data_IF_306929984286
#
_entry.id   IF_306929984286
#
_cell.length_a   1.000
_cell.length_b   1.000
_cell.length_c   1.000
_cell.angle_alpha   90.00
_cell.angle_beta   90.00
_cell.angle_gamma   90.00
#
_symmetry.space_group_name_H-M   'P 1'
#
loop_
_entity.id
_entity.type
_entity.pdbx_description
1 polymer ?
#
# COMPACT_ATOMS: atom_id res chain seq x y z
N UNK A 1 25.77 -45.39 -59.99
CA UNK A 1 24.46 -45.14 -60.38
C UNK A 1 23.93 -44.72 -59.11
N UNK A 2 23.86 -43.11 -59.20
CA UNK A 2 22.27 -42.39 -59.51
C UNK A 2 21.15 -42.97 -59.23
N UNK A 3 20.30 -41.99 -58.73
CA UNK A 3 19.72 -40.77 -58.20
C UNK A 3 19.65 -40.27 -57.01
N UNK A 4 19.15 -38.97 -56.53
CA UNK A 4 18.61 -37.61 -57.59
C UNK A 4 17.44 -37.24 -56.93
N UNK A 5 17.00 -35.35 -56.40
CA UNK A 5 16.30 -35.24 -56.63
C UNK A 5 14.79 -35.43 -55.78
N UNK A 6 13.81 -34.47 -55.16
CA UNK A 6 14.03 -33.16 -54.68
C UNK A 6 12.32 -32.49 -53.98
N UNK A 7 12.21 -31.68 -53.12
CA UNK A 7 11.44 -30.62 -53.22
C UNK A 7 10.30 -31.08 -52.08
N UNK A 8 9.97 -30.22 -51.07
CA UNK A 8 9.20 -28.84 -50.91
C UNK A 8 7.88 -28.75 -50.70
N UNK A 9 6.97 -28.58 -50.01
CA UNK A 9 7.43 -27.25 -49.08
C UNK A 9 5.77 -27.01 -48.26
N UNK A 10 6.08 -26.25 -47.43
CA UNK A 10 4.66 -25.32 -46.70
C UNK A 10 4.79 -26.16 -45.21
N UNK A 11 4.08 -25.18 -44.23
CA UNK A 11 3.96 -23.43 -43.78
C UNK A 11 3.62 -23.53 -42.41
N UNK A 12 3.98 -22.32 -42.02
CA UNK A 12 3.37 -21.78 -40.60
C UNK A 12 3.46 -22.66 -39.50
N UNK A 13 3.78 -22.26 -38.03
CA UNK A 13 2.86 -20.59 -36.84
C UNK A 13 4.48 -20.36 -36.47
N UNK A 14 4.61 -19.19 -36.58
CA UNK A 14 4.87 -17.80 -35.72
C UNK A 14 4.64 -18.35 -34.07
N UNK A 15 5.34 -17.35 -33.93
CA UNK A 15 6.34 -17.64 -32.03
C UNK A 15 5.33 -17.25 -31.18
N UNK A 16 5.05 -17.49 -30.16
CA UNK A 16 4.78 -16.90 -28.71
C UNK A 16 5.91 -17.10 -27.62
N UNK A 17 6.57 -15.96 -27.95
CA UNK A 17 7.14 -15.18 -26.42
C UNK A 17 6.39 -15.77 -25.24
N UNK A 18 6.54 -16.68 -24.94
CA UNK A 18 6.57 -16.63 -23.22
C UNK A 18 7.81 -16.01 -22.48
N UNK A 19 7.04 -14.42 -22.18
CA UNK A 19 7.17 -13.98 -21.54
C UNK A 19 6.87 -14.05 -20.04
N UNK A 20 7.86 -14.31 -19.07
CA UNK A 20 7.26 -15.28 -17.77
C UNK A 20 7.11 -13.72 -17.32
N UNK A 21 5.88 -13.33 -17.52
CA UNK A 21 5.65 -12.08 -16.26
C UNK A 21 5.70 -12.96 -14.87
N UNK A 22 6.38 -12.50 -14.35
CA UNK A 22 6.33 -12.88 -12.76
C UNK A 22 5.23 -12.26 -12.28
N UNK A 23 4.22 -12.79 -12.05
CA UNK A 23 2.95 -12.18 -11.81
C UNK A 23 3.57 -12.40 -9.88
N UNK A 24 4.04 -11.67 -9.69
CA UNK A 24 3.78 -11.35 -7.85
C UNK A 24 2.73 -11.50 -7.19
N UNK A 25 2.36 -12.60 -7.48
CA UNK A 25 0.68 -12.67 -6.24
C UNK A 25 -0.03 -11.70 -5.82
N UNK A 26 -0.83 -11.56 -6.10
CA UNK A 26 -2.19 -11.23 -5.82
C UNK A 26 -2.19 -11.65 -4.47
N UNK A 27 -1.81 -10.62 -3.62
CA UNK A 27 -1.67 -11.05 -2.19
C UNK A 27 -2.81 -10.15 -1.68
N UNK A 28 -3.93 -11.73 -1.26
CA UNK A 28 -5.25 -11.99 -0.85
C UNK A 28 -6.37 -10.94 -0.78
N UNK A 29 -7.45 -11.25 -1.25
CA UNK A 29 -8.44 -10.42 -2.02
C UNK A 29 -9.49 -10.16 0.03
N UNK A 30 -8.96 -10.81 1.24
CA UNK A 30 -9.60 -10.57 1.92
C UNK A 30 -9.07 -9.99 3.73
N UNK A 31 -8.06 -9.42 3.39
CA UNK A 31 -6.97 -8.56 4.22
C UNK A 31 -7.75 -7.35 4.63
N UNK A 32 -7.28 -6.63 6.05
CA UNK A 32 -8.43 -5.60 6.50
C UNK A 32 -7.38 -4.20 5.18
N UNK A 33 -5.62 -4.27 5.93
CA UNK A 33 -5.15 -3.22 5.46
C UNK A 33 -4.36 -4.12 4.11
N UNK A 34 -5.01 -3.62 2.53
CA UNK A 34 -4.12 -3.99 1.63
C UNK A 34 -3.33 -2.57 0.92
N UNK A 35 -2.25 -2.36 1.51
CA UNK A 35 -1.63 -1.04 1.49
C UNK A 35 -0.81 -1.26 -0.13
N UNK A 36 -0.69 -0.09 -1.15
CA UNK A 36 -0.02 0.19 -2.36
C UNK A 36 0.78 1.16 -1.94
N UNK A 37 2.58 1.15 -1.75
CA UNK A 37 3.16 2.29 -1.27
C UNK A 37 3.32 3.12 -2.76
N UNK A 38 2.83 2.69 -3.71
CA UNK A 38 3.28 3.72 -4.95
C UNK A 38 1.94 5.02 -4.92
N UNK A 39 0.75 4.26 -4.86
CA UNK A 39 -0.90 5.02 -5.25
C UNK A 39 -1.05 5.41 -3.97
N UNK A 40 -0.86 4.93 -2.91
CA UNK A 40 -1.26 5.29 -1.54
C UNK A 40 -2.56 4.82 -1.15
N UNK A 41 -3.07 3.48 -2.06
CA UNK A 41 -4.11 3.09 -1.57
C UNK A 41 -3.97 1.95 -0.57
N UNK A 42 -5.12 1.93 0.35
CA UNK A 42 -5.25 1.37 1.64
C UNK A 42 -6.33 -0.14 1.56
N UNK A 43 -7.12 -0.22 0.84
CA UNK A 43 -7.79 -1.50 0.74
C UNK A 43 -9.30 -0.93 0.54
N UNK A 44 -10.05 -1.74 -0.14
CA UNK A 44 -11.35 -1.29 0.14
C UNK A 44 -12.22 -1.24 1.46
N UNK A 45 -11.65 -2.39 2.50
CA UNK A 45 -12.52 -2.08 4.35
C UNK A 45 -12.02 -0.88 4.79
N UNK A 46 -11.20 -0.32 4.61
CA UNK A 46 -11.06 1.05 5.58
C UNK A 46 -11.72 2.11 4.47
N UNK A 47 -12.14 1.88 3.26
CA UNK A 47 -12.92 3.61 2.44
C UNK A 47 -14.02 4.25 3.82
N UNK A 48 -14.64 3.07 3.55
CA UNK A 48 -15.86 4.01 4.59
C UNK A 48 -15.20 4.34 6.00
N UNK A 49 -14.27 4.48 5.82
CA UNK A 49 -13.90 5.29 7.43
C UNK A 49 -13.00 6.19 6.85
N UNK A 50 -12.09 6.09 5.86
CA UNK A 50 -11.61 7.33 5.13
C UNK A 50 -12.89 8.29 4.70
N UNK A 51 -13.78 7.97 4.07
CA UNK A 51 -15.17 8.97 4.01
C UNK A 51 -15.72 9.34 4.69
N UNK A 52 -15.70 9.17 6.08
CA UNK A 52 -16.11 9.38 7.31
C UNK A 52 -15.06 10.95 7.90
N UNK A 53 -13.42 10.49 7.62
CA UNK A 53 -12.69 11.47 8.26
C UNK A 53 -12.93 12.78 7.56
N UNK A 54 -12.94 12.04 5.61
CA UNK A 54 -13.11 13.02 4.50
C UNK A 54 -14.13 13.64 5.04
N UNK A 55 -15.35 13.18 5.14
CA UNK A 55 -16.62 14.36 5.62
C UNK A 55 -16.17 15.02 6.87
N UNK A 56 -15.74 14.63 7.75
CA UNK A 56 -15.51 15.18 9.00
C UNK A 56 -14.07 16.30 8.75
N UNK A 57 -13.64 16.15 8.05
CA UNK A 57 -13.16 17.72 7.59
C UNK A 57 -13.40 18.29 6.69
N UNK A 58 -14.31 18.28 5.73
CA UNK A 58 -14.95 18.67 5.31
C UNK A 58 -16.05 19.96 5.79
N UNK A 59 -16.61 19.12 7.02
CA UNK A 59 -17.14 20.27 7.84
C UNK A 59 -16.30 21.28 8.72
N UNK A 60 -15.41 21.47 8.55
CA UNK A 60 -14.41 22.35 9.25
C UNK A 60 -14.50 23.53 8.58
N UNK A 61 -14.02 24.99 9.36
CA UNK A 61 -13.55 26.44 8.41
C UNK A 61 -12.41 26.02 7.96
N UNK A 62 -12.50 26.52 7.10
CA UNK A 62 -11.57 26.87 5.82
C UNK A 62 -10.02 26.14 6.22
N UNK A 63 -9.45 26.76 7.52
CA UNK A 63 -8.04 27.42 7.99
C UNK A 63 -8.09 26.16 8.87
N UNK A 64 -8.95 25.43 9.22
CA UNK A 64 -8.66 24.37 10.06
C UNK A 64 -8.56 22.71 9.14
N UNK A 65 -9.05 23.29 7.99
CA UNK A 65 -9.01 21.61 6.63
C UNK A 65 -6.98 21.21 6.59
N UNK A 66 -6.64 22.41 6.74
CA UNK A 66 -5.30 21.65 6.59
C UNK A 66 -4.94 21.00 7.86
N UNK A 67 -5.27 20.98 9.19
CA UNK A 67 -5.05 19.94 10.38
C UNK A 67 -5.35 18.80 9.80
N UNK A 68 -4.85 17.91 10.53
CA UNK A 68 -4.70 15.96 10.47
C UNK A 68 -6.09 15.84 11.02
N UNK A 69 -6.78 15.34 10.36
CA UNK A 69 -8.60 14.88 10.63
C UNK A 69 -8.71 13.04 10.78
N UNK A 70 -8.59 12.44 11.82
CA UNK A 70 -8.99 10.98 12.01
C UNK A 70 -10.20 10.65 12.67
N UNK A 71 -10.82 9.28 12.03
CA UNK A 71 -11.88 8.57 12.11
C UNK A 71 -11.53 7.26 13.14
N UNK A 72 -12.28 6.81 14.39
CA UNK A 72 -11.50 5.42 14.57
C UNK A 72 -12.17 4.25 14.02
N UNK A 73 -11.48 3.32 13.66
CA UNK A 73 -11.27 2.11 13.41
C UNK A 73 -12.27 0.80 13.67
N UNK A 74 -11.13 0.72 15.04
CA UNK A 74 -11.44 -0.53 15.87
C UNK A 74 -11.10 -1.51 15.02
N UNK A 75 -10.85 -2.22 14.05
CA UNK A 75 -10.52 -3.21 13.74
C UNK A 75 -9.30 -4.19 13.59
N UNK A 76 -9.25 -5.45 14.04
CA UNK A 76 -8.05 -6.14 14.41
C UNK A 76 -7.64 -6.71 12.67
N UNK A 77 -5.78 -6.61 12.70
CA UNK A 77 -4.96 -7.29 11.39
C UNK A 77 -4.13 -7.53 12.14
N UNK A 78 -3.84 -9.37 11.53
CA UNK A 78 -2.83 -10.01 11.61
C UNK A 78 -2.56 -9.96 13.59
N UNK A 79 -2.94 -9.87 14.09
CA UNK A 79 -2.59 -10.21 15.76
C UNK A 79 -2.59 -8.81 16.09
N UNK A 80 -2.43 -7.58 15.33
CA UNK A 80 -2.38 -6.44 16.20
C UNK A 80 -3.74 -5.61 15.50
N UNK A 81 -4.26 -4.30 15.67
CA UNK A 81 -5.09 -3.32 15.39
C UNK A 81 -5.21 -2.29 14.92
N UNK A 82 -6.00 -2.11 13.98
CA UNK A 82 -5.95 -0.75 13.39
C UNK A 82 -6.55 0.25 14.39
N UNK A 83 -6.15 1.07 14.47
CA UNK A 83 -6.95 1.95 15.79
C UNK A 83 -7.76 3.07 14.74
N UNK A 84 -7.21 3.55 14.12
CA UNK A 84 -7.71 4.78 13.56
C UNK A 84 -7.39 5.19 11.85
N UNK A 85 -7.99 5.95 10.86
CA UNK A 85 -7.47 6.23 9.78
C UNK A 85 -7.51 7.72 9.65
N UNK A 86 -6.62 8.35 9.29
CA UNK A 86 -5.99 9.82 9.40
C UNK A 86 -6.07 10.43 7.60
N UNK A 87 -6.35 11.75 7.91
CA UNK A 87 -6.28 12.20 6.70
C UNK A 87 -6.08 13.73 6.69
N UNK A 88 -4.50 14.21 6.43
CA UNK A 88 -4.01 15.77 6.22
C UNK A 88 -3.76 16.09 4.90
N UNK A 89 -3.12 17.15 4.53
CA UNK A 89 -3.45 18.15 3.27
C UNK A 89 -3.23 17.18 2.04
N UNK A 90 -1.66 16.75 2.65
CA UNK A 90 -1.10 16.04 1.34
C UNK A 90 -1.11 14.61 1.32
N UNK A 91 -1.11 14.21 2.78
CA UNK A 91 -1.36 12.88 3.34
C UNK A 91 -1.89 12.20 4.09
N UNK A 92 -1.90 10.89 3.96
CA UNK A 92 -3.47 9.65 4.63
C UNK A 92 -2.59 8.79 5.57
N UNK A 93 -3.20 7.92 5.97
CA UNK A 93 -2.78 6.85 6.59
C UNK A 93 -3.65 6.13 7.49
N UNK A 94 -2.84 5.50 8.90
CA UNK A 94 -3.53 4.51 9.39
C UNK A 94 -2.77 4.46 11.18
N UNK A 95 -3.28 4.11 11.85
CA UNK A 95 -2.77 3.79 13.21
C UNK A 95 -2.82 2.77 14.09
N UNK A 96 -1.84 2.63 13.89
CA UNK A 96 -1.77 0.85 14.61
C UNK A 96 -1.46 1.17 16.78
N UNK A 97 -1.91 -0.26 17.32
CA UNK A 97 -1.73 -0.01 18.76
C UNK A 97 -0.58 -0.89 19.07
N UNK A 98 0.59 -0.56 18.13
CA UNK A 98 1.53 -1.92 18.12
C UNK A 98 2.79 -0.49 17.82
N UNK A 99 3.91 -1.04 18.73
CA UNK A 99 4.93 0.04 18.00
C UNK A 99 5.52 -0.33 16.75
N UNK A 100 6.33 0.85 16.29
CA UNK A 100 6.93 0.74 14.74
C UNK A 100 7.61 -0.53 14.75
N UNK A 101 8.04 -1.22 15.45
CA UNK A 101 9.18 -2.14 15.27
C UNK A 101 8.13 -3.33 14.63
N UNK A 102 7.42 -3.26 15.49
CA UNK A 102 6.40 -4.48 15.40
C UNK A 102 5.51 -4.59 14.11
N UNK A 103 4.88 -3.16 13.72
CA UNK A 103 4.43 -2.97 12.63
C UNK A 103 5.42 -3.38 11.47
N UNK A 104 6.83 -2.72 11.45
CA UNK A 104 7.30 -2.72 10.28
C UNK A 104 7.61 -4.49 10.17
N UNK A 105 8.09 -5.30 10.79
CA UNK A 105 8.55 -6.86 11.02
C UNK A 105 7.07 -7.61 10.41
N UNK A 106 5.89 -6.90 10.60
CA UNK A 106 4.46 -7.90 10.08
C UNK A 106 4.25 -7.16 8.42
N UNK A 107 4.65 -6.26 7.96
CA UNK A 107 4.73 -5.77 6.70
C UNK A 107 5.92 -6.00 5.81
N UNK A 108 7.17 -6.37 6.82
CA UNK A 108 7.66 -7.49 5.83
C UNK A 108 7.55 -8.54 5.41
N UNK A 109 6.93 -9.61 6.65
CA UNK A 109 6.14 -10.45 6.65
C UNK A 109 5.15 -11.01 5.83
N UNK A 110 4.47 -9.76 5.43
CA UNK A 110 3.23 -9.79 4.38
C UNK A 110 3.78 -9.77 3.32
N UNK A 111 5.24 -9.19 2.81
CA UNK A 111 5.98 -9.26 1.85
C UNK A 111 6.62 -7.57 1.26
N UNK A 112 6.08 -6.35 1.75
CA UNK A 112 6.17 -5.29 1.34
C UNK A 112 8.19 -4.93 2.01
N UNK A 113 8.57 -4.25 0.99
CA UNK A 113 9.71 -4.06 1.29
C UNK A 113 9.26 -2.83 2.46
N UNK A 114 9.87 -2.73 3.40
CA UNK A 114 10.13 -1.91 4.58
C UNK A 114 11.77 -1.59 5.05
N UNK A 115 12.09 -0.59 4.95
CA UNK A 115 13.22 -0.35 5.61
C UNK A 115 13.73 -0.30 7.07
N UNK A 116 14.74 0.02 7.85
CA UNK A 116 15.01 -0.17 9.02
C UNK A 116 14.43 0.78 9.40
N UNK A 117 14.31 2.21 9.07
CA UNK A 117 14.01 3.74 9.68
C UNK A 117 12.17 3.34 9.19
N UNK A 118 12.11 2.76 8.79
CA UNK A 118 10.27 2.57 8.52
C UNK A 118 9.98 2.80 7.00
N UNK A 119 10.78 3.55 5.93
CA UNK A 119 10.80 3.85 4.47
C UNK A 119 10.06 2.75 3.83
N UNK A 120 9.32 3.14 2.93
CA UNK A 120 8.46 1.82 1.94
C UNK A 120 8.25 2.61 0.81
N UNK A 121 9.21 3.71 0.60
CA UNK A 121 9.01 4.46 -0.84
C UNK A 121 9.11 3.72 -1.99
N UNK A 122 8.73 3.62 -3.29
CA UNK A 122 8.95 2.54 -4.29
C UNK A 122 10.05 3.58 -5.30
N UNK A 123 11.73 3.12 -4.83
CA UNK A 123 12.10 3.54 -5.36
C UNK A 123 12.38 3.23 -6.70
N UNK A 124 11.85 4.45 -8.21
CA UNK A 124 12.20 4.67 -8.86
C UNK A 124 11.94 5.40 -10.06
N UNK A 125 10.48 6.19 -9.39
CA UNK A 125 9.63 7.01 -10.29
C UNK A 125 9.75 8.59 -9.80
N UNK A 126 9.52 9.43 -10.95
CA UNK A 126 9.64 10.92 -10.83
C UNK A 126 8.28 11.06 -9.76
N UNK A 127 7.58 10.34 -9.53
CA UNK A 127 6.63 11.19 -8.28
C UNK A 127 7.06 10.78 -6.81
N UNK A 128 7.19 12.14 -6.23
CA UNK A 128 7.37 11.99 -4.49
C UNK A 128 6.69 11.59 -3.48
N UNK A 129 5.77 10.46 -4.10
CA UNK A 129 4.76 9.65 -3.10
C UNK A 129 5.68 8.95 -2.34
N UNK A 130 5.59 9.39 -0.60
CA UNK A 130 6.72 8.61 0.22
C UNK A 130 5.61 7.98 0.94
N UNK A 131 6.11 6.78 1.51
CA UNK A 131 5.35 5.85 2.57
C UNK A 131 6.09 5.19 3.34
N UNK A 132 5.77 5.11 4.87
CA UNK A 132 6.85 5.15 5.68
C UNK A 132 5.50 4.33 7.00
N UNK A 133 6.32 3.62 7.74
CA UNK A 133 5.79 2.99 9.18
C UNK A 133 6.86 3.69 10.18
N UNK A 134 6.33 4.86 11.28
CA UNK A 134 7.01 5.29 12.14
C UNK A 134 6.34 5.54 13.35
N UNK A 135 7.07 6.12 14.74
CA UNK A 135 6.24 6.19 15.79
C UNK A 135 5.34 7.74 15.74
N UNK A 136 4.24 7.38 16.33
CA UNK A 136 3.13 8.43 16.79
C UNK A 136 3.94 9.52 17.01
N UNK A 137 3.35 10.96 16.82
CA UNK A 137 4.08 11.84 17.60
C UNK A 137 3.24 11.74 19.30
N UNK A 138 3.64 12.56 20.21
CA UNK A 138 3.28 12.73 21.62
C UNK A 138 1.51 13.07 21.25
N UNK A 139 1.12 14.17 20.56
CA UNK A 139 -0.25 14.60 19.92
C UNK A 139 -1.15 13.71 19.46
N UNK A 140 -0.43 12.65 19.26
CA UNK A 140 -0.69 11.52 18.03
C UNK A 140 -0.68 10.49 19.05
N UNK A 141 -0.41 10.06 20.24
CA UNK A 141 -0.14 8.87 20.83
C UNK A 141 -1.05 8.08 21.37
N UNK A 142 -2.65 8.87 21.43
CA UNK A 142 -3.84 8.57 21.82
C UNK A 142 -4.39 7.63 20.53
N UNK A 143 -4.23 8.19 19.75
CA UNK A 143 -4.70 7.33 18.71
C UNK A 143 -4.16 6.10 17.75
N UNK A 144 -2.58 5.75 18.21
CA UNK A 144 -2.04 4.34 18.16
C UNK A 144 -0.81 5.01 18.74
N UNK A 145 0.27 3.85 18.36
CA UNK A 145 1.79 4.03 19.05
C UNK A 145 2.82 3.70 17.62
N UNK A 146 2.21 3.88 16.61
CA UNK A 146 3.27 3.75 15.61
C UNK A 146 1.62 4.01 14.20
N UNK A 147 2.19 4.72 12.82
CA UNK A 147 1.46 5.18 11.51
C UNK A 147 2.24 4.44 10.59
N UNK A 148 1.26 4.27 9.81
CA UNK A 148 1.49 3.68 8.31
C UNK A 148 0.91 4.77 7.82
N UNK A 149 1.86 5.85 7.36
CA UNK A 149 1.56 7.24 6.44
C UNK A 149 2.14 6.73 4.98
N UNK A 150 1.16 7.47 4.27
CA UNK A 150 1.21 7.49 2.57
C UNK A 150 0.97 9.17 2.05
N UNK A 151 1.99 9.98 1.10
CA UNK A 151 1.58 11.21 1.00
C UNK A 151 2.73 11.54 -0.22
N UNK A 152 2.12 12.72 -1.01
CA UNK A 152 3.13 13.87 -1.40
C UNK A 152 4.05 14.60 -0.78
#
# INVERSE_FOLDING_TARGET
>A
MASGFLACVASSICGALLLGVSSTHVLAADDLVQFDPATCEFGAKLEPYYDKAIAKRQALPAQAQEEEVSYPVDLPFHGIKVTAVFIGYEWHGIYFDAPPEQVRSLFRQLGYRVAEDGDMSASGDEVAVTASIIETSDKARQQGLSALTCGV
#
